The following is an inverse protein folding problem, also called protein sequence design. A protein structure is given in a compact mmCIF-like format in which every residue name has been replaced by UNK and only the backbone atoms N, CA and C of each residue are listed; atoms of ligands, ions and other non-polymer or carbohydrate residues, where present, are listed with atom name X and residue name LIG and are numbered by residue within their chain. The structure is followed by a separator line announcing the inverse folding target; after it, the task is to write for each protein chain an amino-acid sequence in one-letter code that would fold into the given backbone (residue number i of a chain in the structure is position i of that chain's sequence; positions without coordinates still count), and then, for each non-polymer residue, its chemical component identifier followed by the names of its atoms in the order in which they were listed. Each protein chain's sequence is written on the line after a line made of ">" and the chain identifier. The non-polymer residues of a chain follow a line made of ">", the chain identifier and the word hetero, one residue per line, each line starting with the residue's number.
data_IF_563300117455
#
_entry.id   IF_563300117455
#
_cell.length_a   1.000
_cell.length_b   1.000
_cell.length_c   1.000
_cell.angle_alpha   90.00
_cell.angle_beta   90.00
_cell.angle_gamma   90.00
#
_symmetry.space_group_name_H-M   'P 1'
#
loop_
_entity.id
_entity.type
_entity.pdbx_description
1 polymer ?
#
# COMPACT_ATOMS: atom_id res chain seq x y z
N UNK A 1 3.53 16.88 19.99
CA UNK A 1 4.27 17.62 19.34
C UNK A 1 3.69 18.52 18.48
N UNK A 2 2.92 19.07 17.96
CA UNK A 2 2.62 20.28 17.35
C UNK A 2 1.24 20.67 18.41
N UNK A 3 1.75 21.33 19.83
CA UNK A 3 0.56 21.65 20.93
C UNK A 3 -0.50 22.68 20.55
N UNK A 4 -0.44 23.61 19.55
CA UNK A 4 -1.46 24.43 19.05
C UNK A 4 -1.90 24.09 18.15
N UNK A 5 -1.83 22.76 17.54
CA UNK A 5 -2.84 22.49 16.56
C UNK A 5 -2.68 23.23 14.65
N UNK A 6 -1.52 24.01 14.59
CA UNK A 6 -1.24 24.75 13.44
C UNK A 6 -1.60 24.08 12.31
N UNK A 7 -0.83 22.70 12.78
CA UNK A 7 0.46 22.12 11.71
C UNK A 7 1.38 22.35 10.79
N UNK A 8 1.81 23.56 11.80
CA UNK A 8 3.42 23.82 11.72
C UNK A 8 3.72 23.69 13.25
N UNK A 9 5.25 22.74 12.70
CA UNK A 9 5.95 22.80 14.05
C UNK A 9 7.48 24.28 14.09
N UNK A 10 7.06 24.61 15.30
CA UNK A 10 7.92 25.81 15.28
C UNK A 10 9.47 25.40 16.04
N UNK A 11 10.13 25.95 15.94
CA UNK A 11 11.85 25.50 16.56
C UNK A 11 11.49 25.01 18.36
N UNK A 12 10.78 25.77 18.87
CA UNK A 12 10.85 25.62 20.45
C UNK A 12 9.80 24.40 20.05
N UNK A 13 8.96 24.14 19.76
CA UNK A 13 7.72 22.80 19.56
C UNK A 13 8.59 21.44 19.51
N UNK A 14 9.66 21.70 18.51
CA UNK A 14 10.63 20.68 18.08
C UNK A 14 11.33 20.32 19.37
N UNK A 15 12.14 21.26 19.94
CA UNK A 15 12.73 21.06 21.11
C UNK A 15 12.14 20.56 22.05
N UNK A 16 11.19 21.15 22.43
CA UNK A 16 10.03 20.15 23.43
C UNK A 16 9.65 18.44 23.29
N UNK A 17 9.50 18.66 21.65
CA UNK A 17 8.84 16.99 21.41
C UNK A 17 10.43 16.25 21.36
N UNK A 18 11.28 16.60 21.23
CA UNK A 18 12.43 15.90 21.33
C UNK A 18 12.54 15.18 22.67
N UNK A 19 12.76 16.48 23.36
CA UNK A 19 13.07 16.44 24.72
C UNK A 19 12.42 14.96 25.55
N UNK A 20 10.54 15.61 25.10
CA UNK A 20 9.45 14.43 25.75
C UNK A 20 9.44 13.22 24.96
N UNK A 21 10.13 13.06 24.07
CA UNK A 21 10.58 11.72 23.29
C UNK A 21 11.83 11.15 24.32
N UNK A 22 12.73 11.79 24.90
CA UNK A 22 13.66 11.60 25.72
C UNK A 22 15.65 11.38 25.10
N UNK A 23 15.04 12.62 23.51
CA UNK A 23 16.50 12.78 22.79
C UNK A 23 16.82 14.12 23.17
N UNK A 24 18.14 14.37 23.74
CA UNK A 24 18.25 15.42 23.97
C UNK A 24 19.23 15.99 22.87
N UNK A 25 19.25 17.18 22.55
CA UNK A 25 18.93 17.65 21.11
C UNK A 25 19.95 19.38 21.62
N UNK A 26 21.03 19.65 20.56
CA UNK A 26 21.92 21.10 20.89
C UNK A 26 20.95 22.16 19.93
N UNK A 27 20.59 23.24 20.84
CA UNK A 27 19.50 23.79 20.35
C UNK A 27 20.88 25.30 20.04
N UNK A 28 21.66 25.12 20.70
CA UNK A 28 23.24 26.24 19.89
C UNK A 28 23.07 26.62 18.50
N UNK A 29 23.97 27.56 18.56
CA UNK A 29 24.16 27.99 17.13
C UNK A 29 25.64 26.89 16.03
N UNK A 30 24.81 26.26 14.83
CA UNK A 30 25.54 25.44 14.73
C UNK A 30 25.29 23.86 15.52
N UNK A 31 23.98 23.75 16.06
CA UNK A 31 23.73 22.65 16.83
C UNK A 31 22.68 21.89 16.26
N UNK A 32 22.05 20.76 16.66
CA UNK A 32 21.46 19.70 15.64
C UNK A 32 20.06 19.97 15.30
N UNK A 33 19.51 20.99 15.92
CA UNK A 33 18.13 21.69 15.99
C UNK A 33 18.40 22.49 14.72
N UNK A 34 19.95 22.97 14.71
CA UNK A 34 19.82 23.99 13.40
C UNK A 34 19.97 22.99 11.65
N UNK A 35 20.67 21.97 12.17
CA UNK A 35 20.48 21.00 10.87
C UNK A 35 19.36 20.45 10.66
N UNK A 36 18.18 19.67 11.78
CA UNK A 36 16.88 19.59 11.26
C UNK A 36 16.26 20.52 11.02
N UNK A 37 16.19 21.93 11.38
CA UNK A 37 15.53 23.07 10.76
C UNK A 37 16.15 23.15 9.24
N UNK A 38 17.68 23.59 8.87
CA UNK A 38 17.85 23.36 7.80
C UNK A 38 17.81 22.46 6.47
N UNK A 39 17.51 21.24 7.82
CA UNK A 39 17.14 19.72 6.51
C UNK A 39 15.50 19.84 5.74
N UNK A 40 14.52 20.12 6.60
CA UNK A 40 13.19 20.51 6.51
C UNK A 40 12.34 21.62 6.64
N UNK A 41 13.10 22.99 6.59
CA UNK A 41 12.31 24.60 6.63
C UNK A 41 13.19 25.16 5.22
N UNK A 42 12.76 24.39 4.61
CA UNK A 42 13.54 25.15 2.74
C UNK A 42 13.33 26.44 2.43
N UNK A 43 12.38 27.11 2.83
CA UNK A 43 11.72 27.88 2.69
C UNK A 43 12.39 29.00 4.06
N UNK A 44 13.08 28.73 4.81
CA UNK A 44 13.68 29.50 5.76
C UNK A 44 13.13 30.44 6.53
N UNK A 45 11.83 29.73 6.37
CA UNK A 45 10.54 30.50 7.29
C UNK A 45 10.29 30.66 8.95
N UNK A 46 11.59 29.42 9.69
CA UNK A 46 11.51 29.28 10.74
C UNK A 46 10.80 28.20 11.38
N UNK A 47 10.12 27.72 10.41
CA UNK A 47 9.06 26.67 10.62
C UNK A 47 8.81 24.88 9.48
N UNK A 48 8.74 24.44 10.07
CA UNK A 48 8.74 23.09 9.68
C UNK A 48 6.85 22.38 9.49
N UNK A 49 6.68 22.46 7.86
CA UNK A 49 5.30 21.88 7.90
C UNK A 49 5.22 20.34 8.26
N UNK A 50 4.76 19.86 9.30
CA UNK A 50 4.14 18.54 10.25
C UNK A 50 4.30 17.22 9.32
N UNK A 51 3.61 17.65 8.28
CA UNK A 51 3.19 16.64 6.94
C UNK A 51 4.65 16.05 6.12
N UNK A 52 5.42 17.27 5.92
CA UNK A 52 7.04 17.21 5.39
C UNK A 52 7.98 16.44 6.15
N UNK A 53 7.86 17.21 7.61
CA UNK A 53 8.67 16.42 8.86
C UNK A 53 8.37 14.89 9.17
N UNK A 54 7.00 14.49 9.10
CA UNK A 54 6.86 13.03 8.92
C UNK A 54 7.65 12.76 7.74
N UNK A 55 6.95 12.87 6.53
CA UNK A 55 7.88 12.54 5.03
C UNK A 55 8.98 12.08 5.14
N UNK A 56 10.26 13.74 5.91
CA UNK A 56 11.31 13.26 5.66
C UNK A 56 12.00 12.31 6.85
N UNK A 57 11.32 12.56 7.98
CA UNK A 57 11.62 10.53 8.89
C UNK A 57 11.41 9.87 8.18
N UNK A 58 10.35 9.58 7.06
CA UNK A 58 10.24 8.39 6.96
C UNK A 58 11.34 7.44 5.74
N UNK A 59 11.68 9.17 5.22
CA UNK A 59 12.89 8.83 4.03
C UNK A 59 12.19 8.36 3.08
N UNK A 60 13.09 7.54 1.70
CA UNK A 60 12.51 7.17 0.56
C UNK A 60 12.28 5.82 0.73
N UNK A 61 11.34 5.68 -0.38
CA UNK A 61 10.96 4.20 -0.31
C UNK A 61 11.61 3.08 -1.18
N UNK A 62 12.69 2.08 -0.95
CA UNK A 62 13.21 1.82 -1.83
C UNK A 62 12.88 1.14 -3.03
N UNK A 63 13.49 0.84 -3.66
CA UNK A 63 13.21 0.90 -5.40
C UNK A 63 12.51 -0.54 -5.74
N UNK A 64 12.65 -1.29 -4.84
CA UNK A 64 11.87 -2.70 -4.89
C UNK A 64 10.68 -2.74 -4.81
N UNK A 65 10.30 -2.22 -3.60
CA UNK A 65 8.79 -1.51 -2.92
C UNK A 65 8.43 -0.79 -3.88
N UNK A 66 8.46 0.17 -4.62
CA UNK A 66 8.32 1.17 -5.40
C UNK A 66 7.70 0.40 -6.72
N UNK A 67 8.35 -0.14 -7.47
CA UNK A 67 7.95 -1.25 -8.69
C UNK A 67 7.04 -1.57 -7.94
N UNK A 68 6.90 -2.73 -6.47
CA UNK A 68 5.68 -3.47 -6.25
C UNK A 68 4.21 -2.59 -6.23
N UNK A 69 4.29 -1.44 -5.65
CA UNK A 69 3.23 -0.50 -5.70
C UNK A 69 2.97 -0.09 -7.16
N UNK A 70 3.67 0.19 -7.71
CA UNK A 70 3.56 0.56 -9.29
C UNK A 70 2.70 -0.70 -10.20
N UNK A 71 3.58 -1.75 -9.81
CA UNK A 71 3.08 -3.11 -10.50
C UNK A 71 1.44 -3.72 -9.96
N UNK A 72 1.22 -3.02 -8.57
CA UNK A 72 -0.36 -3.11 -8.18
C UNK A 72 -1.10 -2.10 -8.64
N UNK A 73 -0.60 -0.56 -8.92
CA UNK A 73 -1.73 0.00 -9.53
C UNK A 73 -2.10 0.16 -10.82
N UNK A 74 -1.12 -0.70 -11.55
CA UNK A 74 -1.22 -0.44 -13.35
C UNK A 74 -1.98 -1.51 -13.38
N UNK A 75 -1.95 -2.80 -12.57
CA UNK A 75 -2.87 -4.16 -12.47
C UNK A 75 -4.36 -3.43 -12.07
N UNK A 76 -4.79 -2.60 -11.29
CA UNK A 76 -5.91 -1.73 -11.35
C UNK A 76 -6.21 -1.18 -12.35
N UNK A 77 -5.31 -0.31 -12.56
CA UNK A 77 -5.75 0.44 -13.90
C UNK A 77 -6.37 -0.07 -15.34
N UNK A 78 -4.94 -1.15 -15.49
CA UNK A 78 -5.53 -2.00 -16.55
C UNK A 78 -7.26 -2.59 -16.65
N UNK A 79 -7.35 -3.19 -15.12
CA UNK A 79 -8.60 -4.02 -15.51
C UNK A 79 -10.07 -3.13 -15.66
N UNK A 80 -9.49 -1.68 -14.84
CA UNK A 80 -11.22 -0.89 -14.49
C UNK A 80 -10.50 0.64 -16.27
N UNK A 81 -10.16 -0.04 -17.14
CA UNK A 81 -10.20 0.94 -18.67
C UNK A 81 -8.99 2.38 -18.44
N UNK A 82 -8.18 1.99 -17.86
CA UNK A 82 -6.82 2.73 -17.86
C UNK A 82 -6.87 4.01 -16.85
N UNK A 83 -8.49 3.74 -15.60
CA UNK A 83 -8.29 5.19 -14.21
C UNK A 83 -8.54 4.14 -13.19
N UNK A 84 -7.97 4.31 -11.89
CA UNK A 84 -8.08 3.90 -10.81
C UNK A 84 -9.43 4.69 -10.10
N UNK A 85 -10.65 4.81 -10.23
CA UNK A 85 -11.84 5.38 -9.09
C UNK A 85 -11.85 4.70 -7.79
N UNK A 86 -12.38 5.76 -6.93
CA UNK A 86 -12.52 5.46 -5.27
C UNK A 86 -13.56 3.89 -5.51
N UNK A 87 -14.77 4.15 -6.36
CA UNK A 87 -15.59 2.42 -6.13
C UNK A 87 -14.50 1.48 -6.50
N UNK A 88 -13.76 1.78 -7.94
CA UNK A 88 -12.58 0.73 -8.07
C UNK A 88 -11.80 -0.07 -6.89
N UNK A 89 -11.30 0.83 -5.84
CA UNK A 89 -10.64 0.69 -4.38
C UNK A 89 -11.36 0.47 -3.42
N UNK A 90 -12.96 0.61 -3.55
CA UNK A 90 -13.86 0.08 -2.94
C UNK A 90 -13.91 -1.22 -2.84
N UNK A 91 -14.53 -1.54 -4.32
CA UNK A 91 -14.51 -3.21 -4.70
C UNK A 91 -13.53 -3.87 -4.80
N UNK A 92 -12.05 -3.35 -5.11
CA UNK A 92 -10.95 -4.77 -4.84
C UNK A 92 -9.91 -4.91 -3.59
N UNK A 93 -9.97 -3.66 -2.56
CA UNK A 93 -9.32 -4.06 -1.46
C UNK A 93 -9.90 -4.81 -0.65
N UNK A 94 -9.19 -5.65 0.03
CA UNK A 94 -9.27 -6.75 0.87
C UNK A 94 -8.79 -6.05 2.32
N UNK A 95 -9.41 -5.41 2.91
CA UNK A 95 -9.17 -5.19 4.37
C UNK A 95 -8.62 -6.23 6.07
N UNK A 96 -8.67 -7.51 5.37
CA UNK A 96 -8.28 -8.85 5.85
C UNK A 96 -6.69 -8.88 5.78
N UNK A 97 -6.31 -8.09 4.74
CA UNK A 97 -4.31 -7.96 4.39
C UNK A 97 -4.03 -7.00 4.85
N UNK A 98 -4.86 -6.06 5.76
CA UNK A 98 -4.21 -4.73 6.60
C UNK A 98 -3.19 -5.32 7.50
N UNK A 99 -1.99 -4.81 8.01
CA UNK A 99 -1.68 -5.74 9.21
C UNK A 99 -2.15 -4.81 10.31
N UNK A 100 -2.51 -4.10 10.58
CA UNK A 100 -3.17 -3.64 11.56
C UNK A 100 -4.90 -4.41 12.04
N UNK A 101 -5.43 -5.36 10.62
CA UNK A 101 -6.71 -6.20 11.09
C UNK A 101 -6.02 -7.03 11.55
N UNK A 102 -4.80 -7.37 10.45
CA UNK A 102 -4.17 -9.25 11.22
C UNK A 102 -3.84 -8.96 12.30
N UNK A 103 -3.37 -8.00 13.36
CA UNK A 103 -3.63 -8.05 14.73
C UNK A 103 -4.34 -7.60 15.38
N UNK A 104 -5.87 -7.34 15.01
CA UNK A 104 -7.06 -7.18 15.60
C UNK A 104 -6.99 -5.62 16.16
N UNK A 105 -5.69 -4.79 15.89
CA UNK A 105 -5.73 -3.13 16.05
C UNK A 105 -6.77 -2.27 15.49
N UNK A 106 -7.53 -2.97 14.20
CA UNK A 106 -8.21 -1.83 13.32
C UNK A 106 -9.25 -3.03 12.69
N UNK A 107 -10.72 -2.57 13.31
CA UNK A 107 -11.88 -3.75 11.96
C UNK A 107 -11.40 -3.32 10.50
N UNK A 108 -12.32 -4.17 9.99
CA UNK A 108 -11.89 -3.97 8.74
C UNK A 108 -12.39 -2.60 7.93
N UNK A 109 -13.73 -2.13 8.67
CA UNK A 109 -14.21 -0.79 8.03
C UNK A 109 -13.32 -0.02 8.49
N UNK A 110 -12.82 -0.02 9.63
CA UNK A 110 -12.19 1.21 9.80
C UNK A 110 -10.85 1.62 8.93
N UNK A 111 -10.37 0.37 8.73
CA UNK A 111 -9.02 -0.03 7.79
C UNK A 111 -9.14 0.70 6.50
N UNK A 112 -10.71 0.18 5.89
CA UNK A 112 -11.07 0.76 4.20
C UNK A 112 -11.27 2.39 4.70
N UNK A 113 -11.68 2.72 5.86
CA UNK A 113 -11.77 4.28 5.70
C UNK A 113 -10.23 5.26 5.93
N UNK A 114 -9.60 4.31 6.68
CA UNK A 114 -8.22 4.80 6.86
C UNK A 114 -7.74 5.22 5.32
N UNK A 115 -7.56 3.84 4.24
CA UNK A 115 -6.88 4.09 2.92
C UNK A 115 -7.68 4.94 2.35
N UNK A 116 -9.38 4.82 1.93
CA UNK A 116 -9.90 5.58 1.63
C UNK A 116 -9.80 7.47 2.00
N UNK A 117 -9.62 7.95 3.25
CA UNK A 117 -9.20 9.51 3.95
C UNK A 117 -7.84 9.70 3.17
N UNK A 118 -6.75 8.64 3.19
CA UNK A 118 -5.56 8.88 2.40
C UNK A 118 -5.21 9.16 1.19
N UNK A 119 -6.02 8.00 0.33
CA UNK A 119 -6.49 8.44 -1.03
C UNK A 119 -7.09 9.58 -1.74
N UNK A 120 -7.95 10.19 -0.69
CA UNK A 120 -8.52 11.69 -1.12
C UNK A 120 -7.59 12.90 -0.53
N UNK A 121 -6.48 12.66 0.28
CA UNK A 121 -6.13 14.02 0.94
C UNK A 121 -5.52 14.69 0.29
N UNK A 122 -5.16 14.83 -1.14
CA UNK A 122 -4.88 15.64 -1.98
C UNK A 122 -6.22 16.41 -3.11
N UNK A 123 -6.87 16.78 -3.13
CA UNK A 123 -8.09 17.07 -4.08
C UNK A 123 -8.77 18.10 -3.46
N UNK A 124 -8.83 17.81 -2.14
CA UNK A 124 -9.76 18.70 -1.34
C UNK A 124 -9.55 20.12 -1.09
N UNK A 125 -8.74 20.19 -1.74
CA UNK A 125 -8.06 21.99 -1.35
C UNK A 125 -8.50 22.92 -2.62
N UNK A 126 -9.27 21.90 -3.37
CA UNK A 126 -9.96 22.94 -4.56
C UNK A 126 -11.15 22.51 -4.92
N UNK A 127 -12.17 22.79 -4.04
CA UNK A 127 -13.29 23.51 -4.82
C UNK A 127 -14.47 22.96 -6.09
N UNK A 128 -15.40 22.37 -5.73
CA UNK A 128 -16.45 22.27 -6.44
C UNK A 128 -17.25 20.80 -6.72
N UNK A 129 -18.08 20.46 -5.86
CA UNK A 129 -19.41 19.76 -6.61
C UNK A 129 -18.97 18.73 -8.15
N UNK A 130 -17.86 17.67 -7.57
CA UNK A 130 -17.66 16.32 -8.48
C UNK A 130 -18.28 15.49 -7.56
N UNK A 131 -19.39 14.48 -7.57
CA UNK A 131 -19.27 13.38 -6.94
C UNK A 131 -18.40 12.37 -6.63
N UNK A 132 -18.16 12.54 -5.24
CA UNK A 132 -16.51 12.05 -4.90
C UNK A 132 -16.53 11.01 -5.04
N UNK A 133 -17.07 10.05 -5.30
CA UNK A 133 -17.14 8.92 -6.04
C UNK A 133 -16.70 8.52 -7.45
N UNK A 134 -16.41 9.24 -8.35
CA UNK A 134 -16.17 9.31 -9.55
C UNK A 134 -14.34 10.00 -9.43
N UNK A 135 -14.13 9.97 -8.61
CA UNK A 135 -12.63 10.93 -8.86
C UNK A 135 -11.89 9.64 -8.91
N UNK A 136 -10.91 10.13 -9.64
CA UNK A 136 -9.76 8.99 -9.69
C UNK A 136 -8.75 9.34 -9.05
N UNK A 137 -8.32 8.36 -8.66
CA UNK A 137 -6.94 7.63 -7.72
C UNK A 137 -5.92 7.88 -8.17
N UNK A 138 -4.95 9.10 -8.40
CA UNK A 138 -3.92 9.05 -8.86
C UNK A 138 -2.69 8.42 -8.08
N UNK A 139 -1.76 8.15 -9.24
CA UNK A 139 -0.65 7.41 -8.70
C UNK A 139 0.17 8.02 -8.19
N UNK A 140 0.44 9.21 -7.52
CA UNK A 140 1.14 10.20 -7.07
C UNK A 140 0.76 9.32 -5.19
N UNK A 141 -0.83 9.49 -5.04
CA UNK A 141 -1.39 9.51 -4.03
C UNK A 141 -1.43 7.86 -3.36
N UNK A 142 -1.60 7.31 -4.28
CA UNK A 142 -1.28 5.95 -3.96
C UNK A 142 -0.07 5.49 -3.74
N UNK A 143 1.24 6.25 -4.32
CA UNK A 143 2.27 5.88 -4.07
C UNK A 143 2.59 6.30 -2.21
N UNK A 144 2.38 7.24 -2.47
CA UNK A 144 2.47 8.09 -0.87
C UNK A 144 1.90 7.14 0.38
N UNK A 145 0.53 6.60 0.12
CA UNK A 145 -0.18 5.73 1.37
C UNK A 145 0.79 4.50 1.44
N UNK A 146 1.30 4.26 0.07
CA UNK A 146 1.91 3.09 0.41
C UNK A 146 3.48 3.21 0.43
N UNK A 147 3.91 4.31 1.01
CA UNK A 147 5.42 4.82 1.11
C UNK A 147 5.14 5.21 3.02
N UNK A 148 3.91 5.24 3.36
CA UNK A 148 3.59 5.19 4.75
C UNK A 148 3.70 4.01 5.28
N UNK A 149 2.95 2.95 4.82
CA UNK A 149 2.83 1.84 5.14
C UNK A 149 3.94 0.78 5.17
N UNK A 150 4.81 1.11 3.86
CA UNK A 150 6.05 0.91 4.26
C UNK A 150 7.25 0.98 4.78
N UNK A 151 6.72 2.70 5.43
CA UNK A 151 8.37 2.88 7.23
C UNK A 151 7.60 1.87 8.32
N UNK A 152 6.37 1.41 8.05
CA UNK A 152 5.62 0.49 9.02
C UNK A 152 6.07 -0.69 8.98
N UNK A 153 6.48 -1.32 7.75
CA UNK A 153 6.81 -2.97 7.19
C UNK A 153 8.74 -2.93 7.18
N UNK A 154 9.09 -3.42 8.32
CA UNK A 154 10.90 -3.96 8.21
C UNK A 154 11.21 -4.85 6.98
N UNK A 155 10.33 -6.25 7.00
CA UNK A 155 10.07 -7.17 6.39
C UNK A 155 9.87 -6.65 4.20
N UNK A 156 10.86 -6.72 3.26
CA UNK A 156 10.57 -6.25 1.85
C UNK A 156 9.61 -7.21 1.29
N UNK A 157 9.68 -8.54 1.81
CA UNK A 157 8.57 -9.53 1.34
C UNK A 157 7.52 -9.78 2.02
N UNK A 158 7.30 -9.35 3.23
CA UNK A 158 6.16 -9.44 4.11
C UNK A 158 5.16 -7.95 3.30
N UNK A 159 6.17 -6.63 3.31
CA UNK A 159 5.24 -5.79 2.55
C UNK A 159 4.81 -6.18 0.90
N UNK A 160 5.75 -6.84 0.54
CA UNK A 160 5.46 -7.01 -0.85
C UNK A 160 4.48 -8.28 -0.76
N UNK A 161 4.13 -9.10 0.12
CA UNK A 161 3.19 -9.70 0.35
C UNK A 161 1.68 -9.10 0.62
N UNK A 162 1.48 -8.01 1.45
CA UNK A 162 0.80 -7.32 2.10
C UNK A 162 -0.07 -6.36 1.16
N UNK A 163 1.24 -6.08 0.24
CA UNK A 163 1.11 -4.92 -1.42
C UNK A 163 -0.09 -5.75 -1.94
N UNK A 164 0.53 -6.83 -2.66
CA UNK A 164 -0.38 -7.69 -3.25
C UNK A 164 -1.42 -8.37 -3.28
N UNK A 165 -1.45 -8.92 -1.70
CA UNK A 165 -2.67 -9.65 -1.13
C UNK A 165 -4.11 -8.44 -0.69
N UNK A 166 -3.48 -7.14 -0.52
CA UNK A 166 -4.39 -6.04 -0.36
C UNK A 166 -5.30 -5.74 -1.13
N UNK A 167 -5.37 -6.05 -2.93
CA UNK A 167 -6.05 -5.65 -4.24
C UNK A 167 -6.67 -7.54 -4.49
N UNK A 168 -7.74 -7.60 -4.03
CA UNK A 168 -8.68 -8.75 -4.90
C UNK A 168 -9.02 -8.02 -6.15
N UNK A 169 -8.72 -8.49 -7.14
CA UNK A 169 -8.99 -8.48 -8.90
C UNK A 169 -10.24 -8.83 -8.70
N UNK A 170 -11.78 -8.42 -8.74
CA UNK A 170 -12.91 -9.33 -9.57
C UNK A 170 -12.48 -9.87 -10.33
N UNK A 171 -12.99 -11.17 -10.94
CA UNK A 171 -12.68 -11.81 -11.82
C UNK A 171 -13.34 -11.67 -12.96
N UNK A 172 -12.83 -11.16 -13.88
CA UNK A 172 -13.33 -10.27 -15.24
C UNK A 172 -14.45 -10.22 -15.38
N UNK A 173 -15.31 -9.81 -15.12
CA UNK A 173 -16.87 -9.43 -16.00
C UNK A 173 -16.58 -9.17 -17.37
N UNK A 174 -16.11 -9.91 -18.37
CA UNK A 174 -16.04 -9.85 -19.57
C UNK A 174 -17.51 -8.88 -19.95
N UNK A 175 -17.15 -8.08 -20.67
CA UNK A 175 -18.34 -7.47 -21.08
C UNK A 175 -19.48 -8.13 -21.63
N UNK A 176 -20.74 -8.39 -21.16
CA UNK A 176 -21.44 -9.59 -22.18
C UNK A 176 -21.62 -9.29 -23.36
N UNK A 177 -20.51 -10.62 -24.75
CA UNK A 177 -20.71 -10.72 -25.64
C UNK A 177 -22.12 -12.28 -25.42
N UNK A 178 -22.97 -12.02 -25.46
CA UNK A 178 -23.74 -12.98 -24.82
C UNK A 178 -23.89 -14.64 -25.55
N UNK A 179 -22.83 -15.17 -24.28
CA UNK A 179 -22.22 -17.02 -24.55
C UNK A 179 -22.42 -17.03 -22.98
N UNK A 180 -23.34 -17.39 -22.05
CA UNK A 180 -23.52 -17.94 -20.87
C UNK A 180 -23.06 -19.57 -21.07
N UNK A 181 -21.69 -19.61 -20.37
CA UNK A 181 -21.27 -21.05 -19.92
C UNK A 181 -20.92 -21.09 -18.99
N UNK A 182 -21.90 -21.55 -18.23
CA UNK A 182 -22.16 -21.61 -16.39
C UNK A 182 -21.13 -22.21 -15.57
N UNK A 183 -19.52 -21.81 -16.28
CA UNK A 183 -18.19 -22.22 -15.65
C UNK A 183 -17.40 -21.12 -14.78
N UNK A 184 -18.09 -20.50 -13.78
CA UNK A 184 -17.76 -19.79 -12.80
C UNK A 184 -16.51 -20.04 -12.41
N UNK A 185 -15.29 -19.05 -12.61
CA UNK A 185 -13.51 -19.08 -12.47
C UNK A 185 -13.52 -18.87 -11.43
N UNK A 186 -12.98 -19.37 -10.57
CA UNK A 186 -12.34 -19.35 -9.42
C UNK A 186 -11.11 -19.50 -9.40
N UNK A 187 -10.22 -18.69 -9.16
CA UNK A 187 -8.74 -18.55 -9.21
C UNK A 187 -8.29 -18.77 -7.95
N UNK A 188 -7.08 -20.14 -7.77
CA UNK A 188 -6.46 -20.72 -6.42
C UNK A 188 -5.13 -20.21 -6.11
N UNK A 189 -4.63 -19.70 -5.41
CA UNK A 189 -3.38 -19.09 -5.17
C UNK A 189 -2.22 -19.79 -4.29
N UNK A 190 -0.86 -20.38 -5.00
CA UNK A 190 -0.50 -20.93 -4.48
C UNK A 190 1.04 -20.34 -4.14
N UNK A 191 1.27 -20.89 -2.60
CA UNK A 191 2.90 -20.39 -2.12
C UNK A 191 3.88 -21.42 -2.73
N UNK A 192 4.49 -20.45 -3.62
CA UNK A 192 5.54 -21.27 -4.37
C UNK A 192 6.86 -21.16 -3.90
N UNK A 193 7.98 -21.47 -2.36
CA UNK A 193 9.18 -21.19 -2.68
C UNK A 193 9.86 -21.57 -4.00
N UNK A 194 10.60 -20.44 -4.25
CA UNK A 194 11.88 -20.19 -5.09
C UNK A 194 12.26 -18.76 -4.88
N UNK A 195 13.22 -18.49 -5.41
CA UNK A 195 13.79 -17.28 -5.53
C UNK A 195 12.96 -15.85 -5.30
N UNK A 196 12.19 -16.14 -6.27
CA UNK A 196 10.63 -15.19 -6.90
C UNK A 196 9.39 -14.95 -6.32
N UNK A 197 9.36 -15.66 -5.02
CA UNK A 197 8.30 -15.81 -3.94
C UNK A 197 6.89 -16.27 -4.65
N UNK A 198 5.91 -15.44 -4.26
CA UNK A 198 4.58 -16.11 -4.33
C UNK A 198 3.88 -16.07 -5.84
N UNK A 199 3.18 -17.28 -6.54
CA UNK A 199 2.87 -17.52 -7.30
C UNK A 199 0.89 -17.82 -7.85
N UNK A 200 0.24 -16.97 -8.33
CA UNK A 200 -0.86 -17.27 -8.37
C UNK A 200 -0.93 -18.73 -10.05
N UNK A 201 -1.86 -19.44 -9.43
CA UNK A 201 -2.27 -20.34 -10.43
C UNK A 201 -3.68 -20.49 -11.12
N UNK A 202 -3.14 -19.64 -12.31
CA UNK A 202 -3.82 -19.94 -13.39
C UNK A 202 -4.72 -21.37 -13.59
N UNK A 203 -6.20 -21.34 -13.49
CA UNK A 203 -7.31 -22.34 -13.57
C UNK A 203 -7.13 -23.27 -12.07
N UNK A 204 -6.53 -22.69 -11.08
CA UNK A 204 -6.22 -23.85 -10.42
C UNK A 204 -7.65 -24.55 -9.65
N UNK A 205 -9.12 -24.45 -10.14
CA UNK A 205 -9.88 -25.52 -9.95
C UNK A 205 -9.34 -27.15 -9.87
N UNK A 206 -9.81 -27.49 -8.62
CA UNK A 206 -9.82 -29.30 -8.74
C UNK A 206 -8.71 -29.50 -8.08
N UNK A 207 -7.50 -28.82 -7.93
CA UNK A 207 -6.16 -28.76 -7.18
C UNK A 207 -6.27 -29.09 -5.88
N UNK A 208 -6.55 -29.90 -4.85
CA UNK A 208 -6.54 -30.53 -3.74
C UNK A 208 -5.05 -29.87 -2.97
N UNK A 209 -5.60 -29.18 -1.43
CA UNK A 209 -4.55 -28.94 -1.10
C UNK A 209 -3.51 -29.44 -1.05
N UNK A 210 -3.31 -31.03 -0.73
CA UNK A 210 -2.09 -31.78 -0.65
C UNK A 210 -2.06 -32.05 -1.97
N UNK A 211 -2.54 -31.87 -3.11
CA UNK A 211 -1.66 -31.86 -4.49
C UNK A 211 -0.87 -31.55 -5.22
N UNK A 212 0.24 -31.36 -4.69
CA UNK A 212 1.63 -30.78 -4.63
C UNK A 212 2.27 -30.72 -6.31
N UNK A 213 2.03 -32.41 -6.25
CA UNK A 213 2.63 -32.86 -8.10
C UNK A 213 1.46 -32.09 -9.19
N UNK A 214 0.20 -31.94 -8.98
CA UNK A 214 -0.71 -31.43 -9.49
C UNK A 214 -0.85 -29.56 -9.77
N UNK A 215 -0.01 -28.90 -8.60
CA UNK A 215 0.46 -27.62 -8.54
C UNK A 215 2.05 -27.14 -8.89
N UNK A 216 2.33 -28.14 -8.83
CA UNK A 216 3.59 -28.01 -9.67
C UNK A 216 3.73 -28.03 -11.48
N UNK A 217 2.92 -29.19 -11.50
CA UNK A 217 2.90 -29.53 -13.22
C UNK A 217 1.98 -28.43 -14.03
N UNK A 218 1.34 -27.41 -13.41
CA UNK A 218 0.31 -25.98 -13.52
C UNK A 218 1.48 -25.20 -13.54
N UNK A 219 2.08 -25.00 -12.43
CA UNK A 219 3.24 -24.04 -12.30
C UNK A 219 4.73 -23.97 -13.54
N UNK A 220 4.50 -25.28 -13.78
CA UNK A 220 5.41 -25.24 -15.18
C UNK A 220 4.63 -25.57 -16.27
N UNK A 221 3.74 -25.25 -16.52
CA UNK A 221 2.95 -24.99 -17.80
C UNK A 221 2.81 -23.72 -17.63
N UNK A 222 2.70 -22.82 -16.92
CA UNK A 222 2.60 -21.48 -16.79
C UNK A 222 4.40 -20.90 -16.98
N UNK A 223 5.53 -21.65 -17.22
CA UNK A 223 6.53 -21.58 -17.39
C UNK A 223 7.39 -21.18 -16.21
N UNK A 224 7.53 -21.26 -15.11
CA UNK A 224 7.57 -21.55 -14.11
C UNK A 224 8.37 -22.63 -13.82
N UNK A 225 10.12 -22.58 -13.57
CA UNK A 225 11.28 -23.42 -13.03
C UNK A 225 11.58 -23.17 -11.88
N UNK A 226 12.46 -24.32 -11.36
CA UNK A 226 13.35 -23.78 -9.97
C UNK A 226 12.29 -24.11 -9.12
N UNK A 227 11.25 -25.19 -8.61
CA UNK A 227 10.06 -24.87 -7.70
C UNK A 227 10.88 -25.72 -7.10
N UNK A 228 10.64 -25.50 -5.74
CA UNK A 228 11.74 -25.74 -4.37
C UNK A 228 10.51 -26.60 -3.50
N UNK A 229 9.46 -25.60 -3.48
CA UNK A 229 8.00 -26.29 -2.83
C UNK A 229 6.80 -25.60 -2.77
N UNK A 230 5.75 -26.31 -2.76
CA UNK A 230 4.58 -25.60 -3.28
C UNK A 230 3.32 -26.10 -2.09
N UNK A 231 2.34 -24.77 -1.93
CA UNK A 231 1.78 -25.38 -0.93
C UNK A 231 0.20 -24.40 -1.11
N UNK A 232 -0.73 -25.16 -1.37
CA UNK A 232 -2.60 -24.33 -1.49
C UNK A 232 -2.42 -23.56 -0.54
N UNK A 233 -2.85 -22.41 -0.55
CA UNK A 233 -3.60 -21.60 0.30
C UNK A 233 -4.99 -21.83 -0.14
N UNK A 234 -5.83 -22.07 0.66
CA UNK A 234 -7.61 -21.62 0.53
C UNK A 234 -7.75 -20.43 0.90
N UNK A 235 -8.83 -19.78 0.19
CA UNK A 235 -9.49 -18.62 0.94
C UNK A 235 -10.86 -19.20 1.55
#
# INVERSE_FOLDING_TARGET
>A
MDSNGSGLLERSQLIQALLNFGIDVDDGPGGDIEKIMGFFDRDVVGRIIIHEFHRGLRGNMPKRRQLVVKGAYERLSANFGGSVTMDVIHRCYDPASHPDVASGRLSPDEAFDDVASALRRRDDDSSSNKNSQQMAVLFCDFMDYFRDLSAAIENDDYFQAVTLNAWVLPAQECPATGYDDGNNTGSCRALVTHSDGVLEIENGRGIGVEDHDLMRKRLEEQGVQDIASVSLHEQ
#
